data_IF_070118113418
#
_entry.id   IF_070118113418
#
_cell.length_a   1.000
_cell.length_b   1.000
_cell.length_c   1.000
_cell.angle_alpha   90.00
_cell.angle_beta   90.00
_cell.angle_gamma   90.00
#
_symmetry.space_group_name_H-M   'P 1'
#
loop_
_entity.id
_entity.type
_entity.pdbx_description
1 polymer ?
#
# COMPACT_ATOMS: atom_id res chain seq x y z
N UNK A 1 -15.79 38.09 -14.01
CA UNK A 1 -15.29 36.95 -14.46
C UNK A 1 -15.46 35.55 -13.47
N UNK A 2 -16.02 35.90 -12.35
CA UNK A 2 -16.45 35.07 -11.19
C UNK A 2 -17.28 34.70 -11.20
N UNK A 3 -18.29 34.58 -12.12
CA UNK A 3 -19.45 33.59 -12.07
C UNK A 3 -19.71 32.38 -13.11
N UNK A 4 -18.42 32.92 -14.44
CA UNK A 4 -17.91 31.45 -15.48
C UNK A 4 -16.75 30.57 -14.83
N UNK A 5 -16.33 31.31 -13.67
CA UNK A 5 -15.47 30.10 -13.47
C UNK A 5 -16.12 29.16 -12.54
N UNK A 6 -16.85 29.72 -11.39
CA UNK A 6 -17.88 29.49 -10.33
C UNK A 6 -18.78 28.33 -11.04
N UNK A 7 -19.37 28.51 -12.29
CA UNK A 7 -20.21 27.31 -12.98
C UNK A 7 -19.58 26.19 -13.57
N UNK A 8 -18.11 26.79 -14.06
CA UNK A 8 -17.34 25.83 -14.91
C UNK A 8 -16.38 24.77 -13.55
N UNK A 9 -16.61 25.15 -12.64
CA UNK A 9 -16.36 24.42 -11.62
C UNK A 9 -17.48 23.58 -10.38
N UNK A 10 -18.29 24.26 -10.95
CA UNK A 10 -19.81 23.12 -10.14
C UNK A 10 -20.09 22.29 -11.44
N UNK A 11 -19.57 22.47 -12.56
CA UNK A 11 -20.31 21.66 -13.57
C UNK A 11 -18.85 20.76 -13.82
N UNK A 12 -17.61 20.64 -13.28
CA UNK A 12 -16.29 19.82 -13.01
C UNK A 12 -16.66 18.83 -11.65
N UNK A 13 -17.07 19.18 -10.42
CA UNK A 13 -17.74 19.40 -9.53
C UNK A 13 -18.37 17.74 -10.24
N UNK A 14 -19.54 18.17 -10.57
CA UNK A 14 -20.53 17.28 -10.81
C UNK A 14 -20.28 16.20 -11.89
N UNK A 15 -19.80 16.83 -12.77
CA UNK A 15 -18.91 15.72 -13.75
C UNK A 15 -18.52 14.39 -12.85
N UNK A 16 -17.03 15.11 -12.49
CA UNK A 16 -16.82 14.04 -11.09
C UNK A 16 -17.71 12.65 -10.63
N UNK A 17 -18.15 13.60 -9.92
CA UNK A 17 -19.29 12.73 -8.98
C UNK A 17 -19.98 11.89 -9.53
N UNK A 18 -20.63 11.71 -10.75
CA UNK A 18 -21.15 10.70 -12.14
C UNK A 18 -20.39 9.69 -12.30
N UNK A 19 -18.86 9.76 -12.35
CA UNK A 19 -17.51 8.77 -12.04
C UNK A 19 -17.47 8.02 -11.25
N UNK A 20 -17.74 8.28 -9.87
CA UNK A 20 -17.66 8.03 -9.00
C UNK A 20 -18.20 6.36 -8.76
N UNK A 21 -17.06 5.52 -8.01
CA UNK A 21 -17.20 3.89 -7.86
C UNK A 21 -17.02 3.74 -6.56
N UNK A 22 -17.02 3.05 -5.94
CA UNK A 22 -16.76 2.58 -4.25
C UNK A 22 -15.66 1.53 -4.69
N UNK A 23 -15.00 1.66 -3.47
CA UNK A 23 -13.67 0.80 -3.67
C UNK A 23 -13.51 -0.70 -3.20
N UNK A 24 -14.86 -1.18 -3.03
CA UNK A 24 -15.05 -2.47 -2.74
C UNK A 24 -15.02 -3.05 -3.94
N UNK A 25 -15.30 -2.28 -5.41
CA UNK A 25 -14.58 -3.04 -6.60
C UNK A 25 -13.12 -3.64 -6.91
N UNK A 26 -12.10 -2.86 -6.18
CA UNK A 26 -11.03 -3.43 -5.95
C UNK A 26 -10.46 -3.84 -4.85
N UNK A 27 -11.31 -3.68 -3.86
CA UNK A 27 -11.16 -4.66 -2.19
C UNK A 27 -11.39 -6.09 -2.28
N UNK A 28 -12.98 -6.32 -3.23
CA UNK A 28 -13.59 -7.45 -3.14
C UNK A 28 -12.50 -8.84 -3.64
N UNK A 29 -11.03 -8.31 -4.43
CA UNK A 29 -10.37 -8.94 -5.22
C UNK A 29 -9.28 -9.60 -4.33
N UNK A 30 -8.77 -8.76 -3.18
CA UNK A 30 -7.68 -8.67 -2.03
C UNK A 30 -7.85 -10.07 -1.47
N UNK A 31 -8.77 -10.29 -0.81
CA UNK A 31 -9.41 -11.60 0.24
C UNK A 31 -8.37 -13.17 -0.42
N UNK A 32 -8.61 -13.02 -1.71
CA UNK A 32 -8.70 -14.27 -2.66
C UNK A 32 -6.95 -14.33 -2.96
N UNK A 33 -6.68 -12.84 -3.12
CA UNK A 33 -4.83 -13.23 -3.78
C UNK A 33 -3.99 -13.15 -2.30
N UNK A 34 -4.59 -13.02 -1.20
CA UNK A 34 -3.91 -12.51 0.65
C UNK A 34 -4.17 -14.19 0.82
N UNK A 35 -4.72 -14.94 0.35
CA UNK A 35 -5.16 -16.39 1.08
C UNK A 35 -4.17 -17.42 -0.23
N UNK A 36 -4.15 -16.93 -1.20
CA UNK A 36 -3.59 -17.93 -2.23
C UNK A 36 -1.69 -17.45 -1.83
N UNK A 37 -1.40 -16.52 -1.62
CA UNK A 37 -0.18 -16.09 -1.71
C UNK A 37 0.23 -16.52 -0.28
N UNK A 38 -0.29 -16.03 1.45
CA UNK A 38 0.00 -16.51 1.70
C UNK A 38 -0.06 -18.00 2.04
N UNK A 39 -0.57 -19.13 1.30
CA UNK A 39 -0.51 -20.45 1.31
C UNK A 39 0.65 -20.63 0.52
N UNK A 40 1.26 -19.98 -0.11
CA UNK A 40 2.38 -20.32 -1.22
C UNK A 40 3.48 -20.03 -0.29
N UNK A 41 3.46 -19.24 0.60
CA UNK A 41 4.73 -18.36 1.61
C UNK A 41 4.72 -18.99 3.02
N UNK A 42 3.72 -19.72 2.93
CA UNK A 42 3.03 -20.82 4.38
C UNK A 42 3.42 -19.98 5.46
N UNK A 43 2.71 -18.74 5.36
CA UNK A 43 1.92 -17.62 6.54
C UNK A 43 0.60 -17.36 6.82
N UNK A 44 0.67 -17.72 7.66
CA UNK A 44 -0.38 -16.83 8.44
C UNK A 44 -1.16 -15.57 8.71
N UNK A 45 -1.87 -15.79 7.68
CA UNK A 45 -2.55 -13.62 7.25
C UNK A 45 -3.72 -13.58 7.69
N UNK A 46 -4.61 -12.67 8.09
CA UNK A 46 -5.46 -12.19 8.24
C UNK A 46 -5.74 -10.77 7.67
N UNK A 47 -6.99 -10.74 6.63
CA UNK A 47 -7.10 -9.39 5.86
C UNK A 47 -7.81 -8.78 6.44
N UNK A 48 -7.93 -7.22 6.71
CA UNK A 48 -8.91 -6.73 7.46
C UNK A 48 -8.94 -5.45 6.32
N UNK A 49 -10.71 -5.27 6.12
CA UNK A 49 -11.14 -4.40 5.05
C UNK A 49 -11.78 -3.49 5.46
N UNK A 50 -11.46 -1.76 4.73
CA UNK A 50 -12.05 -0.80 5.82
C UNK A 50 -12.50 0.23 4.54
N UNK A 51 -13.43 0.64 5.14
CA UNK A 51 -14.01 2.07 4.02
C UNK A 51 -13.81 1.61 2.21
N UNK A 52 -14.11 0.55 2.29
CA UNK A 52 -14.79 -0.02 0.83
C UNK A 52 -16.26 0.93 0.27
N UNK A 53 -16.88 1.13 1.44
CA UNK A 53 -17.97 2.48 0.58
C UNK A 53 -17.26 3.81 0.06
N UNK A 54 -16.07 3.90 0.58
CA UNK A 54 -15.32 5.57 -0.01
C UNK A 54 -15.61 5.15 -1.45
N UNK A 55 -16.02 6.27 -1.95
CA UNK A 55 -15.73 6.52 -3.44
C UNK A 55 -14.69 7.42 -4.24
N UNK A 56 -14.60 6.63 -5.53
CA UNK A 56 -12.82 7.05 -5.48
C UNK A 56 -13.46 7.02 -7.54
N UNK A 57 -12.82 8.21 -8.70
CA UNK A 57 -12.91 8.12 -9.69
C UNK A 57 -12.56 7.07 -10.47
N UNK A 58 -13.17 6.45 -11.50
CA UNK A 58 -13.42 5.28 -11.78
C UNK A 58 -11.89 4.96 -12.99
N UNK A 59 -11.75 5.75 -13.31
CA UNK A 59 -10.10 6.22 -14.19
C UNK A 59 -8.77 5.80 -13.18
N UNK A 60 -9.21 6.39 -11.44
CA UNK A 60 -8.09 6.50 -10.57
C UNK A 60 -7.97 4.65 -10.24
N UNK A 61 -9.26 4.64 -9.90
CA UNK A 61 -9.79 2.45 -9.35
C UNK A 61 -8.94 2.14 -10.59
N UNK A 62 -9.16 1.92 -11.58
CA UNK A 62 -7.97 1.00 -12.69
C UNK A 62 -6.87 1.20 -12.34
N UNK A 63 -6.21 2.21 -12.44
CA UNK A 63 -4.88 2.89 -12.06
C UNK A 63 -4.23 1.88 -10.82
N UNK A 64 -5.38 2.13 -9.49
CA UNK A 64 -4.20 1.95 -8.24
C UNK A 64 -4.57 0.46 -7.75
N UNK A 65 -4.67 -0.07 -9.12
CA UNK A 65 -5.04 -2.11 -8.58
C UNK A 65 -3.52 -2.29 -9.07
N UNK A 66 -2.66 -2.24 -9.68
CA UNK A 66 -1.66 -3.02 -9.21
C UNK A 66 -0.54 -2.45 -8.80
N UNK A 67 -0.45 -0.70 -8.52
CA UNK A 67 -0.24 -0.66 -6.96
C UNK A 67 -0.36 -0.74 -6.06
N UNK A 68 -1.67 -0.80 -5.72
CA UNK A 68 -1.69 -1.96 -4.24
C UNK A 68 -1.52 -3.31 -4.62
N UNK A 69 -1.68 -4.01 -5.47
CA UNK A 69 -1.57 -5.34 -5.35
C UNK A 69 0.14 -5.65 -5.18
N UNK A 70 0.83 -4.37 -5.76
CA UNK A 70 2.69 -4.71 -5.37
C UNK A 70 2.68 -4.41 -3.57
N UNK A 71 2.17 -3.61 -3.29
CA UNK A 71 2.02 -3.25 -1.52
C UNK A 71 1.71 -4.38 -0.80
N UNK A 72 0.71 -5.03 -1.21
CA UNK A 72 0.08 -6.37 -0.63
C UNK A 72 0.89 -7.19 -0.85
N UNK A 73 1.54 -7.38 -1.72
CA UNK A 73 2.64 -8.67 -2.18
C UNK A 73 3.98 -8.47 -1.50
N UNK A 74 4.28 -6.78 -1.28
CA UNK A 74 5.51 -6.60 -0.28
C UNK A 74 5.07 -6.77 0.94
N UNK A 75 3.94 -6.72 1.84
CA UNK A 75 3.86 -6.92 2.75
C UNK A 75 4.39 -8.24 3.19
N UNK A 76 3.48 -9.79 2.45
CA UNK A 76 3.26 -10.56 2.12
C UNK A 76 4.60 -11.40 2.09
N UNK A 77 5.48 -10.91 1.40
CA UNK A 77 6.68 -11.79 1.17
C UNK A 77 7.82 -11.00 2.12
N UNK A 78 7.52 -9.32 2.11
CA UNK A 78 8.76 -8.99 3.10
C UNK A 78 8.71 -8.79 4.60
N UNK A 79 7.27 -8.25 4.63
CA UNK A 79 6.84 -7.51 6.06
C UNK A 79 6.40 -8.70 6.97
N UNK A 80 5.23 -9.53 6.72
CA UNK A 80 5.22 -10.32 7.59
C UNK A 80 5.63 -11.70 7.71
N UNK A 81 6.03 -12.09 8.88
CA UNK A 81 7.04 -13.16 9.14
C UNK A 81 6.76 -14.21 9.27
N UNK A 82 6.89 -15.47 9.02
CA UNK A 82 6.34 -16.52 9.48
C UNK A 82 6.05 -17.12 10.45
N UNK A 83 5.33 -17.76 10.73
CA UNK A 83 4.20 -18.32 12.11
C UNK A 83 5.46 -18.86 13.53
N UNK A 84 6.25 -18.81 12.83
CA UNK A 84 7.69 -19.48 14.00
C UNK A 84 8.29 -18.06 14.14
N UNK A 85 8.68 -17.90 13.25
CA UNK A 85 9.59 -16.19 13.54
C UNK A 85 9.03 -15.43 14.55
N UNK A 86 7.43 -14.99 14.23
CA UNK A 86 6.69 -14.31 14.80
C UNK A 86 6.16 -14.67 16.23
N UNK A 87 6.03 -15.93 16.71
CA UNK A 87 6.12 -16.27 17.83
C UNK A 87 7.38 -16.33 18.94
N UNK A 88 8.59 -16.27 17.86
CA UNK A 88 9.95 -16.39 18.38
C UNK A 88 10.07 -14.80 19.08
N UNK A 89 9.23 -13.70 18.34
CA UNK A 89 9.62 -12.22 18.22
C UNK A 89 8.23 -11.76 19.44
N UNK A 90 7.87 -13.01 19.79
CA UNK A 90 6.63 -12.47 21.18
C UNK A 90 4.94 -12.13 20.40
N UNK A 91 5.02 -11.87 19.01
CA UNK A 91 3.93 -11.53 18.26
C UNK A 91 3.36 -13.02 18.32
N UNK A 92 1.55 -12.65 17.69
CA UNK A 92 0.25 -13.59 17.37
C UNK A 92 0.97 -14.11 16.19
N UNK A 93 0.73 -15.41 16.03
CA UNK A 93 0.71 -16.39 14.94
C UNK A 93 0.88 -15.87 13.67
N UNK A 94 -0.85 -15.58 13.79
CA UNK A 94 -1.22 -15.14 12.66
C UNK A 94 -0.63 -13.22 12.32
N UNK A 95 -0.71 -12.79 11.24
CA UNK A 95 -0.43 -11.56 11.16
C UNK A 95 -1.61 -11.08 10.79
N UNK A 96 -1.70 -9.58 10.86
CA UNK A 96 -2.40 -8.92 10.64
C UNK A 96 -2.34 -8.02 8.79
N UNK A 97 -3.09 -8.02 7.58
CA UNK A 97 -2.50 -7.07 6.96
C UNK A 97 -4.05 -6.27 6.46
N UNK A 98 -4.05 -4.67 6.77
CA UNK A 98 -4.74 -3.92 6.69
C UNK A 98 -5.07 -3.23 5.82
N UNK A 99 -6.11 -3.20 4.61
CA UNK A 99 -6.12 -2.14 3.37
C UNK A 99 -7.52 -1.02 3.99
N UNK A 100 -7.05 0.22 4.36
CA UNK A 100 -8.11 1.36 4.34
C UNK A 100 -8.62 1.94 3.32
N UNK A 101 -9.49 2.76 2.72
CA UNK A 101 -9.89 3.91 2.18
C UNK A 101 -10.85 5.23 2.90
N UNK A 102 -10.50 6.21 3.66
CA UNK A 102 -10.66 6.86 4.06
C UNK A 102 -10.98 8.10 2.81
N UNK A 103 -12.19 9.28 2.90
CA UNK A 103 -12.04 11.12 2.71
C UNK A 103 -11.14 11.74 3.98
N UNK A 104 -9.95 12.29 3.27
CA UNK A 104 -9.07 13.52 4.51
C UNK A 104 -9.00 14.31 3.82
N UNK A 105 -9.93 15.53 4.37
CA UNK A 105 -8.99 17.23 3.57
C UNK A 105 -9.80 16.96 2.19
N UNK A 106 -10.69 16.82 1.77
CA UNK A 106 -11.10 16.41 0.14
C UNK A 106 -10.26 15.98 -1.07
N UNK A 107 -8.99 15.26 -0.19
CA UNK A 107 -8.51 14.12 -0.86
C UNK A 107 -9.01 12.73 -0.15
N UNK A 108 -8.57 11.39 -1.30
CA UNK A 108 -8.62 10.26 -0.58
C UNK A 108 -7.68 9.73 -0.07
N UNK A 109 -7.22 9.34 1.49
CA UNK A 109 -6.29 8.46 2.25
C UNK A 109 -6.31 6.90 1.80
N UNK A 110 -5.54 6.09 1.00
CA UNK A 110 -5.46 4.82 1.01
C UNK A 110 -4.02 4.29 1.71
N UNK A 111 -4.61 2.88 2.19
CA UNK A 111 -3.82 2.16 3.45
C UNK A 111 -3.74 1.49 3.30
N UNK A 112 -2.34 0.99 3.01
CA UNK A 112 -1.63 -0.25 3.42
C UNK A 112 -1.04 -0.56 4.59
N UNK A 113 -1.33 -1.36 5.88
CA UNK A 113 -0.78 -1.55 7.01
C UNK A 113 -0.41 -3.49 7.24
N UNK A 114 1.10 -3.39 7.98
CA UNK A 114 1.39 -4.62 7.88
C UNK A 114 1.81 -4.67 9.64
N UNK A 115 1.78 -5.69 10.28
CA UNK A 115 2.52 -5.87 11.56
C UNK A 115 3.23 -6.77 11.60
N UNK A 116 4.22 -6.72 10.80
CA UNK A 116 5.40 -7.55 10.06
C UNK A 116 6.68 -7.50 10.85
N UNK A 117 7.27 -7.45 10.80
CA UNK A 117 8.99 -7.32 10.77
C UNK A 117 9.54 -5.44 10.74
N UNK A 118 8.56 -4.80 9.79
CA UNK A 118 8.82 -3.12 9.52
C UNK A 118 9.90 -3.43 8.10
N UNK A 119 10.13 -2.19 8.22
CA UNK A 119 11.47 -1.78 6.97
C UNK A 119 12.74 -2.12 7.78
N UNK A 120 13.50 -3.05 7.30
CA UNK A 120 15.15 -3.18 7.77
C UNK A 120 15.67 -2.25 7.60
N UNK A 121 16.62 -1.35 8.06
CA UNK A 121 17.53 0.18 7.57
C UNK A 121 18.24 -0.34 6.97
N UNK A 122 19.21 -1.51 7.45
CA UNK A 122 20.55 -2.00 7.15
C UNK A 122 20.40 -2.42 5.91
N UNK A 123 19.58 -3.20 5.63
CA UNK A 123 19.11 -4.41 4.34
C UNK A 123 18.83 -2.78 3.21
N UNK A 124 17.91 -1.96 3.38
CA UNK A 124 17.82 -0.97 2.16
C UNK A 124 18.91 -0.16 1.94
N UNK A 125 19.73 0.50 3.08
CA UNK A 125 21.03 1.10 2.70
C UNK A 125 21.87 -0.02 2.15
N UNK A 126 21.84 -0.94 2.12
CA UNK A 126 22.91 -2.06 1.48
C UNK A 126 22.72 -2.24 0.17
N UNK A 127 21.44 -2.64 0.48
CA UNK A 127 21.10 -2.77 -1.46
C UNK A 127 21.11 -1.37 -2.28
N UNK A 128 20.52 -0.15 -1.59
CA UNK A 128 20.47 1.03 -2.28
C UNK A 128 22.22 1.67 -2.64
N UNK A 129 22.95 0.85 -1.91
CA UNK A 129 24.73 1.17 -2.02
C UNK A 129 25.05 0.57 -3.18
N UNK A 130 24.81 -0.97 -3.31
CA UNK A 130 25.07 -1.39 -4.14
C UNK A 130 24.50 -1.40 -6.13
N UNK A 131 23.69 -0.64 -6.06
CA UNK A 131 22.92 -0.03 -6.84
C UNK A 131 23.63 1.38 -7.50
N UNK A 132 24.23 1.55 -6.50
CA UNK A 132 24.72 3.38 -7.02
C UNK A 132 24.21 4.48 -6.58
N UNK A 133 23.22 4.19 -5.59
CA UNK A 133 22.34 5.35 -4.87
C UNK A 133 23.36 5.63 -4.48
N UNK A 134 23.00 7.19 -3.55
CA UNK A 134 23.68 8.07 -2.44
C UNK A 134 23.33 7.83 -1.23
N UNK A 135 23.95 7.12 -0.51
CA UNK A 135 23.64 6.62 1.06
C UNK A 135 24.33 6.88 1.82
N UNK A 136 23.61 7.41 2.98
CA UNK A 136 24.68 7.71 3.93
C UNK A 136 23.70 7.35 5.56
N UNK A 137 24.61 7.07 6.29
CA UNK A 137 24.35 6.18 7.76
C UNK A 137 23.57 7.52 8.18
N UNK A 138 23.93 8.84 8.09
CA UNK A 138 23.15 10.17 8.41
C UNK A 138 21.64 10.29 8.04
N UNK A 139 21.75 8.87 7.39
CA UNK A 139 20.25 9.51 6.78
C UNK A 139 18.62 9.25 7.55
N UNK A 140 17.62 10.20 7.68
CA UNK A 140 16.46 9.63 8.35
C UNK A 140 16.19 8.63 8.25
N UNK A 141 15.01 8.42 8.61
CA UNK A 141 14.33 6.83 8.41
C UNK A 141 13.23 7.15 7.62
N UNK A 142 12.55 8.45 7.17
CA UNK A 142 12.00 9.11 5.96
C UNK A 142 13.07 8.88 4.78
N UNK A 143 13.98 9.35 4.87
CA UNK A 143 14.77 9.37 3.73
C UNK A 143 15.04 7.76 3.53
N UNK A 144 15.41 6.86 3.99
CA UNK A 144 15.85 5.29 3.52
C UNK A 144 14.39 4.94 2.88
N UNK A 145 13.29 5.31 3.80
CA UNK A 145 11.84 5.04 2.82
C UNK A 145 11.89 5.48 1.71
N UNK A 146 12.40 6.44 1.02
CA UNK A 146 12.03 6.93 0.16
C UNK A 146 13.36 6.66 -0.82
N UNK A 147 14.54 5.94 -0.54
CA UNK A 147 14.62 4.33 -1.41
C UNK A 147 14.23 3.58 -2.03
N UNK A 148 12.86 3.02 -0.93
CA UNK A 148 12.11 2.08 -1.58
C UNK A 148 11.35 2.57 -2.92
N UNK A 149 10.95 4.04 -3.21
CA UNK A 149 10.29 4.33 -4.74
C UNK A 149 11.57 4.92 -5.50
N UNK A 150 12.80 4.89 -5.22
CA UNK A 150 13.44 5.00 -6.18
C UNK A 150 13.49 4.21 -7.52
N UNK A 151 13.35 4.64 -8.69
CA UNK A 151 13.13 3.96 -10.15
C UNK A 151 14.29 2.73 -10.18
N UNK A 152 15.37 2.62 -9.31
CA UNK A 152 15.77 1.99 -9.67
C UNK A 152 15.94 0.31 -8.69
N UNK A 153 15.23 0.36 -7.88
CA UNK A 153 14.67 -0.46 -6.39
C UNK A 153 13.75 -1.65 -7.14
N UNK A 154 14.15 -2.87 -7.89
CA UNK A 154 13.65 -4.04 -7.56
C UNK A 154 13.17 -4.77 -6.60
N UNK A 155 12.09 -5.25 -6.29
CA UNK A 155 11.58 -5.73 -5.41
C UNK A 155 12.49 -6.45 -4.49
N UNK A 156 12.28 -6.60 -3.12
CA UNK A 156 13.20 -6.94 -1.59
C UNK A 156 13.10 -8.87 -1.98
N UNK A 157 13.58 -9.45 -3.13
CA UNK A 157 13.84 -10.34 -3.80
C UNK A 157 15.52 -10.64 -3.49
N UNK A 158 15.83 -11.25 -2.61
CA UNK A 158 17.20 -12.10 -2.36
C UNK A 158 17.99 -11.09 -2.41
#
# INVERSE_FOLDING_TARGET
>A
MSQLERNARDLQESVMSIRMMPMEYVFSRFPRLVRDLAGKLNKRVELTLQGSSTELDKSLIERIIDPLTHLVRNSLDHGIEDPQARLAAGKPEVGNLILSAEHQGGNICIEVTDDGAGLNREKILAKAAAQGLAVSDSMSDEEVGMLIFARAFPPLSR
#
